data_IF_832184518575
#
_entry.id   IF_832184518575
#
_cell.length_a   1.000
_cell.length_b   1.000
_cell.length_c   1.000
_cell.angle_alpha   90.00
_cell.angle_beta   90.00
_cell.angle_gamma   90.00
#
_symmetry.space_group_name_H-M   'P 1'
#
loop_
_entity.id
_entity.type
_entity.pdbx_description
1 polymer ?
#
# COMPACT_ATOMS: atom_id res chain seq x y z
N UNK A 1 -3.15 24.12 -16.73
CA UNK A 1 -3.49 23.47 -15.59
C UNK A 1 -3.79 22.37 -15.43
N UNK A 2 -2.91 21.02 -14.95
CA UNK A 2 -3.67 19.97 -15.15
C UNK A 2 -3.90 20.08 -13.86
N UNK A 3 -5.46 20.13 -13.71
CA UNK A 3 -6.19 20.08 -12.62
C UNK A 3 -5.50 17.78 -11.87
N UNK A 4 -4.54 18.39 -10.48
CA UNK A 4 -4.41 17.10 -9.64
C UNK A 4 -6.03 16.72 -9.61
N UNK A 5 -6.87 16.11 -9.96
CA UNK A 5 -7.88 14.99 -10.17
C UNK A 5 -7.59 14.35 -9.14
N UNK A 6 -8.09 14.37 -7.90
CA UNK A 6 -8.02 12.81 -6.70
C UNK A 6 -6.89 13.11 -5.85
N UNK A 7 -5.81 14.19 -5.88
CA UNK A 7 -4.96 14.27 -4.52
C UNK A 7 -6.00 15.19 -3.70
N UNK A 8 -6.37 14.68 -2.87
CA UNK A 8 -7.08 15.81 -1.31
C UNK A 8 -6.28 16.77 -0.73
N UNK A 9 -6.51 17.78 -0.08
CA UNK A 9 -5.73 18.51 0.75
C UNK A 9 -6.06 17.56 2.27
N UNK A 10 -5.38 17.61 3.24
CA UNK A 10 -5.51 17.29 4.22
C UNK A 10 -6.98 17.06 5.10
N UNK A 11 -7.53 18.32 4.61
CA UNK A 11 -9.07 18.48 5.14
C UNK A 11 -10.15 17.40 4.56
N UNK A 12 -9.96 17.49 2.82
CA UNK A 12 -10.85 17.17 2.23
C UNK A 12 -10.51 15.29 2.48
N UNK A 13 -9.11 14.94 2.64
CA UNK A 13 -9.06 13.67 2.85
C UNK A 13 -9.64 13.24 4.54
N UNK A 14 -9.52 13.95 5.55
CA UNK A 14 -10.26 13.89 6.87
C UNK A 14 -12.04 13.77 6.62
N UNK A 15 -12.50 14.66 5.73
CA UNK A 15 -13.65 14.88 5.49
C UNK A 15 -14.13 13.37 4.69
N UNK A 16 -13.74 13.07 3.90
CA UNK A 16 -13.37 11.70 3.03
C UNK A 16 -13.41 10.39 4.00
N UNK A 17 -12.20 10.04 4.59
CA UNK A 17 -12.52 8.97 5.48
C UNK A 17 -13.36 8.76 6.50
N UNK A 18 -13.64 10.02 6.78
CA UNK A 18 -14.57 10.09 8.32
C UNK A 18 -16.49 9.57 7.84
N UNK A 19 -16.52 10.17 6.51
CA UNK A 19 -17.96 9.95 5.99
C UNK A 19 -18.43 9.12 4.42
N UNK A 20 -17.19 8.33 4.55
CA UNK A 20 -16.94 7.22 3.16
C UNK A 20 -15.82 6.06 3.33
N UNK A 21 -16.29 5.04 2.63
CA UNK A 21 -15.43 4.19 2.55
C UNK A 21 -14.29 4.50 1.53
N UNK A 22 -13.25 3.94 1.43
CA UNK A 22 -11.89 4.47 0.67
C UNK A 22 -11.31 3.33 0.34
N UNK A 23 -11.30 3.04 -1.23
CA UNK A 23 -10.74 2.30 -1.81
C UNK A 23 -9.23 2.08 -1.58
N UNK A 24 -8.58 1.14 -1.74
CA UNK A 24 -6.80 1.26 -1.47
C UNK A 24 -6.73 0.09 -2.31
N UNK A 25 -5.41 0.14 -2.68
CA UNK A 25 -4.88 -1.21 -3.98
C UNK A 25 -3.04 -1.54 -2.67
N UNK A 26 -3.37 -2.38 -2.21
CA UNK A 26 -2.17 -3.27 -1.63
C UNK A 26 -1.09 -4.09 -2.48
N UNK A 27 -0.05 -3.91 -3.04
CA UNK A 27 0.94 -4.75 -4.14
C UNK A 27 1.78 -5.44 -2.81
N UNK A 28 1.25 -6.76 -3.34
CA UNK A 28 1.89 -8.04 -2.30
C UNK A 28 3.49 -8.11 -3.04
N UNK A 29 4.53 -7.99 -2.87
CA UNK A 29 5.82 -7.91 -3.54
C UNK A 29 6.67 -9.19 -2.79
N UNK A 30 6.40 -10.64 -4.11
CA UNK A 30 6.92 -11.77 -3.36
C UNK A 30 8.40 -11.84 -4.41
N UNK A 31 9.67 -12.15 -3.85
CA UNK A 31 10.50 -12.78 -3.83
C UNK A 31 10.97 -14.49 -3.00
N UNK A 32 10.98 -15.12 -4.17
CA UNK A 32 10.93 -16.41 -3.88
C UNK A 32 9.60 -16.57 -3.07
N UNK A 33 9.84 -17.41 -1.92
CA UNK A 33 8.64 -17.57 -0.92
C UNK A 33 8.57 -16.60 0.34
N UNK A 34 8.66 -15.46 -0.03
CA UNK A 34 9.04 -14.25 1.10
C UNK A 34 8.11 -13.03 0.43
N UNK A 35 7.52 -12.74 1.34
CA UNK A 35 6.52 -11.40 1.25
C UNK A 35 7.42 -10.21 1.70
N UNK A 36 7.67 -9.20 0.52
CA UNK A 36 7.91 -7.71 1.51
C UNK A 36 7.41 -7.44 2.30
N UNK A 37 7.81 -6.95 3.58
CA UNK A 37 6.63 -6.12 4.61
C UNK A 37 7.53 -4.77 4.75
N UNK A 38 6.43 -3.28 5.15
CA UNK A 38 7.39 -2.72 5.91
C UNK A 38 6.91 -2.47 6.99
N UNK A 39 7.49 -1.52 8.15
CA UNK A 39 6.84 -1.02 9.24
C UNK A 39 6.39 0.11 9.27
N UNK A 40 4.88 0.27 9.43
CA UNK A 40 4.32 1.51 9.11
C UNK A 40 4.94 2.70 10.44
N UNK A 41 5.19 3.99 9.79
CA UNK A 41 5.08 5.24 10.76
C UNK A 41 4.20 5.78 11.03
N UNK A 42 2.82 5.37 10.06
CA UNK A 42 1.59 6.44 10.47
C UNK A 42 0.59 6.16 10.99
N UNK A 43 -0.54 6.56 11.43
CA UNK A 43 -1.84 5.66 11.91
C UNK A 43 -2.28 5.78 10.20
N UNK A 44 -3.51 4.98 10.41
CA UNK A 44 -3.71 3.81 11.01
C UNK A 44 -2.52 2.86 11.26
N UNK A 45 -2.82 1.81 12.09
CA UNK A 45 -2.08 0.61 12.30
C UNK A 45 -0.54 0.78 12.16
N UNK A 46 0.18 1.81 12.75
CA UNK A 46 1.49 2.64 13.08
C UNK A 46 2.14 1.48 14.10
N UNK A 47 3.23 1.47 13.75
CA UNK A 47 4.31 0.63 14.32
C UNK A 47 3.75 -1.62 13.83
N UNK A 48 2.89 -1.54 12.90
CA UNK A 48 2.38 -2.91 12.71
C UNK A 48 3.40 -3.23 11.23
N UNK A 49 3.28 -4.14 10.94
CA UNK A 49 4.26 -4.79 9.70
C UNK A 49 2.21 -4.62 8.68
N UNK A 50 3.08 -3.88 7.51
CA UNK A 50 1.78 -4.40 6.62
C UNK A 50 2.59 -4.30 5.11
N UNK A 51 1.80 -4.83 3.72
CA UNK A 51 2.06 -4.46 2.74
C UNK A 51 2.02 -3.26 2.35
N UNK A 52 3.38 -2.63 1.49
CA UNK A 52 2.87 -0.94 1.34
C UNK A 52 1.91 -1.17 -0.13
N UNK A 53 1.19 0.17 -0.40
CA UNK A 53 0.14 0.42 -1.15
C UNK A 53 -0.42 1.78 -1.12
N UNK A 54 -1.32 1.98 -2.00
CA UNK A 54 -2.18 3.41 -1.58
C UNK A 54 -3.28 3.40 -2.02
N UNK A 55 -4.03 4.37 -1.73
CA UNK A 55 -5.54 4.63 -2.41
C UNK A 55 -5.65 5.21 -3.47
N UNK A 56 -6.80 4.69 -4.48
CA UNK A 56 -6.82 4.94 -5.33
C UNK A 56 -7.53 6.44 -5.45
N UNK A 57 -6.97 7.40 -6.38
CA UNK A 57 -7.29 8.76 -6.22
C UNK A 57 -8.60 8.78 -7.42
N UNK A 58 -9.97 9.93 -7.27
CA UNK A 58 -11.06 10.32 -7.69
C UNK A 58 -10.32 10.26 -9.52
N UNK A 59 -11.24 9.50 -10.37
CA UNK A 59 -10.89 9.41 -12.00
C UNK A 59 -9.44 8.67 -12.57
N UNK A 60 -9.08 8.29 -11.28
CA UNK A 60 -7.95 7.06 -11.94
C UNK A 60 -8.36 5.85 -12.12
N UNK A 61 -8.15 4.90 -13.06
CA UNK A 61 -8.62 3.45 -13.16
C UNK A 61 -7.56 2.81 -12.42
N UNK A 62 -7.98 1.68 -12.06
CA UNK A 62 -7.07 0.96 -11.18
C UNK A 62 -5.82 0.43 -11.87
N UNK A 63 -5.68 0.67 -13.03
CA UNK A 63 -4.18 0.44 -13.87
C UNK A 63 -3.06 1.67 -13.70
N UNK A 64 -4.04 3.11 -13.56
CA UNK A 64 -3.13 4.11 -13.52
C UNK A 64 -3.20 3.98 -11.86
N UNK A 65 -3.60 3.69 -11.17
CA UNK A 65 -3.22 3.43 -9.88
C UNK A 65 -2.37 3.07 -9.36
N UNK A 66 -2.28 1.35 -10.18
CA UNK A 66 -1.14 0.48 -9.88
C UNK A 66 0.05 1.23 -10.34
N UNK A 67 0.49 1.93 -11.20
CA UNK A 67 1.40 2.44 -12.16
C UNK A 67 2.11 3.27 -11.12
N UNK A 68 1.25 3.96 -10.16
CA UNK A 68 1.48 5.32 -9.41
C UNK A 68 2.01 5.08 -8.34
N UNK A 69 1.32 3.71 -8.01
CA UNK A 69 1.52 3.39 -6.51
C UNK A 69 2.90 2.34 -6.60
N UNK A 70 3.36 1.84 -7.67
CA UNK A 70 4.55 1.09 -7.71
C UNK A 70 5.72 1.52 -7.87
N UNK A 71 5.62 2.54 -8.85
CA UNK A 71 6.19 3.71 -9.03
C UNK A 71 6.95 4.43 -7.27
N UNK A 72 5.63 4.96 -6.70
CA UNK A 72 6.29 5.98 -5.39
C UNK A 72 6.64 5.17 -4.32
N UNK A 73 6.06 4.02 -3.91
CA UNK A 73 6.32 2.80 -3.14
C UNK A 73 7.55 2.18 -3.32
N UNK A 74 7.46 1.58 -4.75
CA UNK A 74 9.08 0.81 -4.77
C UNK A 74 9.62 0.83 -6.22
N UNK A 75 9.70 2.22 -6.61
CA UNK A 75 10.53 2.65 -7.47
C UNK A 75 10.22 1.88 -8.56
N UNK A 76 8.95 1.05 -8.99
CA UNK A 76 8.97 0.15 -9.94
C UNK A 76 8.27 0.23 -11.51
N UNK A 77 8.26 -0.13 -12.06
CA UNK A 77 7.33 0.38 -13.02
C UNK A 77 6.27 -1.00 -13.51
N UNK A 78 5.20 -1.28 -12.81
CA UNK A 78 4.72 -2.28 -12.85
C UNK A 78 3.22 -1.89 -13.38
N UNK A 79 2.81 -2.92 -14.29
CA UNK A 79 1.25 -2.52 -15.13
C UNK A 79 0.25 -3.95 -14.26
N UNK A 80 -0.85 -3.66 -14.82
CA UNK A 80 -1.92 -4.24 -14.15
C UNK A 80 -2.07 -6.02 -14.93
N UNK A 81 -1.30 -6.01 -15.86
CA UNK A 81 -1.42 -7.45 -16.97
C UNK A 81 0.16 -8.09 -15.84
N UNK A 82 0.77 -7.52 -15.37
CA UNK A 82 1.78 -8.38 -14.69
C UNK A 82 1.51 -8.94 -13.24
N UNK A 83 0.55 -8.06 -12.72
CA UNK A 83 0.04 -8.21 -11.22
C UNK A 83 -1.47 -9.66 -11.57
N UNK A 84 -0.97 -10.62 -10.66
CA UNK A 84 -2.31 -11.78 -10.11
C UNK A 84 -3.27 -11.18 -8.93
N UNK A 85 -4.41 -10.53 -8.99
CA UNK A 85 -5.54 -10.40 -8.89
C UNK A 85 -5.62 -11.34 -7.42
N UNK A 86 -5.51 -11.52 -6.13
CA UNK A 86 -5.67 -12.41 -5.06
C UNK A 86 -6.75 -12.11 -4.12
N UNK A 87 -7.26 -10.78 -3.76
CA UNK A 87 -8.71 -10.71 -3.39
C UNK A 87 -9.45 -9.28 -2.71
N UNK A 88 -10.01 -9.09 -2.41
CA UNK A 88 -10.93 -7.67 -2.50
C UNK A 88 -10.97 -8.13 -0.33
N UNK A 89 -10.25 -6.92 0.45
CA UNK A 89 -10.19 -7.35 1.61
C UNK A 89 -10.81 -5.81 2.41
N UNK A 90 -11.25 -6.17 3.52
CA UNK A 90 -11.82 -4.88 4.29
C UNK A 90 -11.24 -4.83 5.14
N UNK A 91 -10.43 -3.61 5.51
CA UNK A 91 -9.77 -3.12 6.93
C UNK A 91 -10.79 -2.11 7.59
N UNK A 92 -10.84 -2.23 9.09
CA UNK A 92 -11.40 -1.25 9.68
C UNK A 92 -10.10 -1.58 11.05
N UNK A 93 -10.52 0.36 10.74
CA UNK A 93 -9.33 0.62 12.09
C UNK A 93 -9.98 1.80 12.93
N UNK A 94 -9.57 1.93 13.89
CA UNK A 94 -10.28 2.74 15.35
C UNK A 94 -9.67 4.04 14.98
N UNK A 95 -9.08 4.08 14.33
CA UNK A 95 -8.21 5.90 14.26
C UNK A 95 -8.06 5.85 12.73
N UNK A 96 -7.46 7.37 12.33
CA UNK A 96 -7.07 7.78 11.04
C UNK A 96 -5.65 8.40 10.57
N UNK A 97 -5.40 8.68 9.56
CA UNK A 97 -4.07 9.74 9.70
C UNK A 97 -3.89 10.44 10.46
N UNK A 98 -4.70 11.34 10.38
CA UNK A 98 -4.82 12.45 11.39
C UNK A 98 -5.24 12.93 12.88
N UNK A 99 -5.89 11.81 13.51
CA UNK A 99 -6.38 11.84 14.52
C UNK A 99 -6.43 9.96 14.98
N UNK A 100 -7.14 10.33 16.34
CA UNK A 100 -7.33 8.81 16.97
C UNK A 100 -8.99 9.15 17.34
N UNK A 101 -9.42 10.16 16.85
CA UNK A 101 -11.16 10.39 16.92
C UNK A 101 -12.43 9.58 16.03
N UNK A 102 -11.55 9.09 14.96
CA UNK A 102 -12.35 8.59 13.86
C UNK A 102 -11.78 7.34 13.41
N UNK A 103 -12.41 6.34 12.94
CA UNK A 103 -12.41 5.19 12.31
C UNK A 103 -12.66 5.31 11.17
N UNK A 104 -11.18 4.06 10.35
CA UNK A 104 -11.42 4.44 9.27
C UNK A 104 -11.77 3.12 8.76
N UNK A 105 -12.25 2.97 7.55
CA UNK A 105 -12.75 1.77 6.58
C UNK A 105 -12.16 1.62 5.64
N UNK A 106 -11.26 1.05 4.68
CA UNK A 106 -11.35 0.66 3.62
C UNK A 106 -11.67 -0.46 2.76
N UNK A 107 -11.77 -0.31 1.73
CA UNK A 107 -11.87 -1.79 0.94
C UNK A 107 -10.75 -1.08 0.25
N UNK A 108 -10.29 -2.27 0.23
CA UNK A 108 -8.81 -3.16 -0.20
C UNK A 108 -8.55 -4.03 -1.33
N UNK A 109 -7.96 -3.62 -2.65
CA UNK A 109 -7.99 -4.34 -4.01
C UNK A 109 -6.41 -4.76 -3.63
N UNK A 110 -6.19 -6.37 -2.89
CA UNK A 110 -5.00 -6.91 -3.33
C UNK A 110 -4.55 -7.52 -4.68
N UNK A 111 -3.13 -7.24 -4.65
CA UNK A 111 -2.36 -7.61 -5.99
C UNK A 111 -1.05 -8.20 -5.91
N UNK A 112 -0.63 -9.34 -6.35
CA UNK A 112 0.57 -10.56 -5.77
C UNK A 112 1.18 -9.57 -7.17
N UNK A 113 2.58 -9.46 -6.64
CA UNK A 113 3.75 -9.23 -8.02
C UNK A 113 4.80 -10.27 -7.41
N UNK A 114 5.30 -10.95 -8.79
CA UNK A 114 6.78 -11.68 -8.12
C UNK A 114 7.87 -10.98 -8.62
N UNK A 115 8.58 -10.87 -8.23
CA UNK A 115 10.22 -10.04 -8.19
C UNK A 115 10.67 -10.93 -9.05
N UNK A 116 11.60 -10.51 -10.28
CA UNK A 116 11.84 -11.37 -11.12
C UNK A 116 13.80 -11.11 -10.99
N UNK A 117 14.24 -10.46 -10.65
CA UNK A 117 15.66 -10.29 -10.73
C UNK A 117 16.17 -8.92 -9.34
N UNK A 118 17.75 -8.77 -9.09
CA UNK A 118 17.80 -8.60 -8.16
C UNK A 118 18.05 -6.42 -8.45
N UNK A 119 17.77 -6.55 -9.86
CA UNK A 119 17.82 -5.26 -10.08
C UNK A 119 16.94 -4.08 -9.08
N UNK A 120 15.57 -4.85 -9.23
CA UNK A 120 14.43 -5.05 -8.90
C UNK A 120 14.40 -4.71 -7.48
N UNK A 121 14.98 -5.60 -6.86
CA UNK A 121 14.95 -5.48 -5.42
C UNK A 121 16.11 -4.33 -4.87
N UNK A 122 16.74 -3.95 -5.68
CA UNK A 122 17.65 -2.79 -5.28
C UNK A 122 16.89 -1.50 -5.36
N UNK A 123 16.10 -1.93 -6.51
CA UNK A 123 15.10 -0.42 -6.46
C UNK A 123 14.40 -0.38 -5.31
N UNK A 124 13.72 -1.05 -4.95
CA UNK A 124 12.51 -1.11 -4.03
C UNK A 124 13.64 -1.25 -2.59
N UNK A 125 14.49 -1.48 -2.31
CA UNK A 125 14.82 -1.05 -1.12
C UNK A 125 15.42 0.67 -0.84
N UNK A 126 16.11 0.69 -1.92
CA UNK A 126 16.62 2.20 -2.19
C UNK A 126 15.37 3.10 -2.00
N UNK A 127 14.22 2.66 -2.77
CA UNK A 127 12.84 3.56 -2.58
C UNK A 127 12.43 3.24 -1.48
N UNK A 128 12.08 2.08 -0.42
CA UNK A 128 11.03 1.44 0.74
C UNK A 128 12.08 2.66 2.19
N UNK A 129 13.61 2.56 1.93
CA UNK A 129 14.43 3.08 3.10
C UNK A 129 14.35 4.48 3.50
N UNK A 130 13.54 5.63 2.44
CA UNK A 130 12.93 6.66 2.71
C UNK A 130 12.10 6.48 3.60
N UNK A 131 10.71 5.87 3.13
CA UNK A 131 9.13 5.45 3.86
C UNK A 131 8.96 4.96 4.89
N UNK A 132 9.71 4.10 5.02
CA UNK A 132 9.64 2.85 6.39
C UNK A 132 10.96 2.86 7.07
N UNK A 133 10.63 2.76 8.43
CA UNK A 133 11.61 2.15 9.88
C UNK A 133 12.20 1.25 9.56
N UNK A 134 11.54 0.22 8.66
CA UNK A 134 12.41 -1.40 9.08
C UNK A 134 11.60 -2.32 7.69
N UNK A 135 12.12 -2.85 7.17
CA UNK A 135 11.62 -3.84 5.86
C UNK A 135 12.11 -5.21 6.31
N UNK A 136 11.27 -6.28 6.44
CA UNK A 136 11.24 -7.46 6.10
C UNK A 136 10.71 -8.25 5.19
N UNK A 137 11.49 -9.14 4.99
CA UNK A 137 11.43 -10.36 3.88
C UNK A 137 10.51 -11.26 5.06
N UNK A 138 9.60 -12.14 4.86
CA UNK A 138 8.99 -12.97 5.98
C UNK A 138 8.33 -14.15 4.56
N UNK A 139 8.46 -15.28 4.92
CA UNK A 139 8.01 -16.65 4.57
C UNK A 139 6.25 -16.56 5.11
N UNK A 140 5.41 -17.13 5.10
CA UNK A 140 4.18 -17.29 5.51
C UNK A 140 4.22 -17.98 6.86
N UNK A 141 4.96 -18.77 7.24
CA UNK A 141 4.91 -19.65 8.12
C UNK A 141 6.05 -18.51 9.59
N UNK A 142 6.85 -17.96 9.02
CA UNK A 142 7.10 -16.65 9.84
C UNK A 142 6.46 -15.87 10.43
N UNK A 143 4.76 -15.49 9.44
CA UNK A 143 4.09 -14.72 9.71
C UNK A 143 3.64 -15.48 10.54
N UNK A 144 2.97 -16.44 10.29
CA UNK A 144 2.20 -16.97 10.90
C UNK A 144 2.80 -17.21 12.46
N UNK A 145 3.99 -17.28 12.98
CA UNK A 145 4.81 -17.67 14.02
C UNK A 145 4.97 -15.95 15.41
N UNK A 146 5.09 -15.28 14.25
CA UNK A 146 5.04 -13.97 14.81
C UNK A 146 4.03 -12.81 15.15
N UNK A 147 3.10 -13.86 15.98
CA UNK A 147 1.80 -13.15 16.83
C UNK A 147 2.80 -12.78 18.10
#
# INVERSE_FOLDING_TARGET
MEDKLGILSKKDYYCATKLAITTSIDILLFYKDKLLLGRRINNPAKNTLFTPGGRIHKGETVSVAIKRIAKIEFGLNINLKDLEFVNIFQHFYKNNFLDNKHATHYLNLAYKYKINNKEEIDNILKTMKHQHLDIKWLSIDEMLNNK
#
